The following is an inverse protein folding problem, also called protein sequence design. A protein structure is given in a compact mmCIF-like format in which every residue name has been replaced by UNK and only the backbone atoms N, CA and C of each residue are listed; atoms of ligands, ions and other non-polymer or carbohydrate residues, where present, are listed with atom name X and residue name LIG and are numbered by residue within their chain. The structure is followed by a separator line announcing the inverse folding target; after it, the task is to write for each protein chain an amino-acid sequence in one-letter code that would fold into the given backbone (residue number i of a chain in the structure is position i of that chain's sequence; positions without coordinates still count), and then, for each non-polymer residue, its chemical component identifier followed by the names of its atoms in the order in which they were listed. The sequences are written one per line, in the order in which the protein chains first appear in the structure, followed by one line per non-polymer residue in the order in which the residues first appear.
data_IF_526515739482
#
_entry.id   IF_526515739482
#
_cell.length_a   1.000
_cell.length_b   1.000
_cell.length_c   1.000
_cell.angle_alpha   90.00
_cell.angle_beta   90.00
_cell.angle_gamma   90.00
#
_symmetry.space_group_name_H-M   'P 1'
#
loop_
_entity.id
_entity.type
_entity.pdbx_description
1 polymer ?
#
# COMPACT_ATOMS: atom_id res chain seq x y z
N UNK A 1 32.44 -11.03 2.76
CA UNK A 1 31.06 -10.78 3.05
C UNK A 1 30.58 -9.65 2.42
N UNK A 2 29.44 -10.09 1.43
CA UNK A 2 28.60 -9.18 0.19
C UNK A 2 27.45 -8.49 1.60
N UNK A 3 27.72 -6.93 1.71
CA UNK A 3 26.47 -6.68 2.18
C UNK A 3 25.47 -7.45 1.76
N UNK A 4 24.38 -7.51 2.38
CA UNK A 4 22.97 -7.47 1.50
C UNK A 4 22.38 -6.22 1.48
N UNK A 5 21.69 -5.90 0.57
CA UNK A 5 20.67 -4.44 0.33
C UNK A 5 19.44 -4.74 1.46
N UNK A 6 18.84 -3.64 1.73
CA UNK A 6 17.46 -3.77 2.47
C UNK A 6 16.68 -4.59 1.31
N UNK A 7 16.79 -4.52 -0.05
CA UNK A 7 16.00 -5.02 -0.75
C UNK A 7 15.85 -6.40 -0.91
N UNK A 8 17.24 -6.87 -1.15
CA UNK A 8 17.71 -8.61 -0.97
C UNK A 8 17.36 -9.02 0.37
N UNK A 9 17.17 -8.47 1.74
CA UNK A 9 17.06 -8.65 2.73
C UNK A 9 15.98 -9.07 3.19
N UNK A 10 14.95 -8.22 2.59
CA UNK A 10 13.46 -8.12 2.63
C UNK A 10 12.83 -9.25 1.64
N UNK A 11 13.39 -9.73 0.42
CA UNK A 11 13.24 -10.52 -0.53
C UNK A 11 13.30 -11.64 0.11
N UNK A 12 14.38 -12.30 0.93
CA UNK A 12 14.69 -13.73 1.29
C UNK A 12 13.57 -14.28 2.44
N UNK A 13 12.43 -12.90 2.82
CA UNK A 13 11.80 -13.13 4.27
C UNK A 13 10.52 -13.06 3.44
N UNK A 14 10.49 -13.52 2.47
CA UNK A 14 9.13 -13.02 1.74
C UNK A 14 8.97 -14.76 1.08
N UNK A 15 7.61 -15.17 2.09
CA UNK A 15 7.51 -16.65 1.38
C UNK A 15 6.55 -16.67 0.02
N UNK A 16 6.93 -17.75 -0.95
CA UNK A 16 5.70 -17.80 -1.91
C UNK A 16 5.38 -19.15 -1.74
N UNK A 17 3.74 -19.30 -1.60
CA UNK A 17 2.86 -19.78 -1.68
C UNK A 17 2.50 -20.44 -3.25
N UNK A 18 2.88 -21.84 -3.63
CA UNK A 18 1.98 -21.64 -4.59
C UNK A 18 0.77 -22.29 -4.48
N UNK A 19 -0.15 -21.87 -5.66
CA UNK A 19 -1.34 -22.60 -6.26
C UNK A 19 -2.52 -21.82 -5.21
N UNK A 20 -2.35 -20.72 -4.76
CA UNK A 20 -3.11 -20.19 -3.85
C UNK A 20 -3.70 -18.69 -4.26
N UNK A 21 -4.38 -18.16 -4.49
CA UNK A 21 -5.97 -19.12 -3.85
C UNK A 21 -6.29 -19.79 -4.98
N UNK A 22 -5.83 -20.06 -6.05
CA UNK A 22 -6.05 -20.77 -7.70
C UNK A 22 -4.83 -21.30 -8.26
N UNK A 23 -4.90 -22.46 -9.08
CA UNK A 23 -3.98 -22.75 -9.58
C UNK A 23 -3.43 -22.00 -10.41
N UNK A 24 -1.92 -22.69 -10.65
CA UNK A 24 -1.05 -21.48 -11.34
C UNK A 24 -0.69 -19.66 -10.86
N UNK A 25 -1.29 -19.50 -9.27
CA UNK A 25 -0.91 -18.21 -8.90
C UNK A 25 0.08 -18.28 -7.34
N UNK A 26 1.15 -17.61 -7.82
CA UNK A 26 2.32 -17.82 -7.16
C UNK A 26 2.05 -16.43 -6.13
N UNK A 27 1.65 -16.99 -4.75
CA UNK A 27 1.30 -15.56 -3.41
C UNK A 27 2.60 -15.69 -2.90
N UNK A 28 2.69 -14.06 -2.87
CA UNK A 28 3.71 -13.80 -2.06
C UNK A 28 2.70 -13.75 -0.64
N UNK A 29 3.59 -14.44 0.30
CA UNK A 29 3.00 -14.44 1.64
C UNK A 29 4.44 -13.65 2.38
N UNK A 30 3.52 -12.06 3.03
CA UNK A 30 4.47 -11.17 3.54
C UNK A 30 4.59 -11.74 5.08
N UNK A 31 3.66 -12.36 5.52
CA UNK A 31 3.94 -12.95 6.82
C UNK A 31 5.08 -12.88 7.62
N UNK A 32 6.05 -13.41 7.36
CA UNK A 32 7.43 -13.75 7.73
C UNK A 32 7.57 -12.55 7.90
N UNK A 33 7.86 -11.68 7.13
CA UNK A 33 8.41 -10.18 7.55
C UNK A 33 7.55 -9.53 8.70
N UNK A 34 6.07 -9.65 9.12
CA UNK A 34 5.89 -9.19 10.01
C UNK A 34 6.25 -9.83 11.17
N UNK A 35 6.65 -11.47 11.11
CA UNK A 35 6.83 -12.24 12.50
C UNK A 35 7.83 -12.00 12.81
N UNK A 36 9.07 -12.05 12.47
CA UNK A 36 10.48 -11.40 12.62
C UNK A 36 10.73 -9.95 12.93
N UNK A 37 10.74 -9.90 14.30
CA UNK A 37 10.92 -8.61 14.82
C UNK A 37 12.19 -7.68 14.18
N UNK A 38 13.17 -7.93 13.91
CA UNK A 38 13.94 -7.41 13.09
C UNK A 38 13.83 -7.26 11.92
N UNK A 39 13.29 -7.94 10.76
CA UNK A 39 12.70 -7.95 9.62
C UNK A 39 11.66 -6.66 9.54
N UNK A 40 11.43 -7.04 10.36
CA UNK A 40 9.65 -6.26 10.41
C UNK A 40 10.24 -4.30 10.63
N UNK A 41 11.54 -4.13 12.07
CA UNK A 41 12.23 -2.91 12.25
C UNK A 41 12.14 -2.48 10.93
N UNK A 42 13.44 -3.53 9.90
CA UNK A 42 14.12 -2.56 8.84
C UNK A 42 13.52 -2.46 7.90
N UNK A 43 12.17 -3.11 7.96
CA UNK A 43 11.23 -3.13 6.49
C UNK A 43 10.49 -1.67 7.07
N UNK A 44 10.13 -1.20 7.68
CA UNK A 44 9.44 0.08 8.48
C UNK A 44 10.18 1.20 8.42
N UNK A 45 11.15 1.23 8.81
CA UNK A 45 12.43 2.50 9.05
C UNK A 45 13.12 2.24 7.62
N UNK A 46 12.98 1.32 6.48
CA UNK A 46 13.21 1.80 5.00
C UNK A 46 11.91 2.79 4.47
N UNK A 47 10.50 2.55 4.56
CA UNK A 47 9.55 3.81 4.49
C UNK A 47 10.13 5.08 5.17
N UNK A 48 9.95 4.82 7.26
CA UNK A 48 10.22 6.29 7.80
C UNK A 48 10.97 7.25 7.29
N UNK A 49 12.80 6.63 6.67
CA UNK A 49 13.55 7.28 6.51
C UNK A 49 13.27 7.52 4.85
N UNK A 50 12.35 7.14 4.37
CA UNK A 50 11.98 8.17 2.97
C UNK A 50 11.19 9.23 2.84
N UNK A 51 10.47 9.21 4.26
CA UNK A 51 9.37 9.89 4.75
C UNK A 51 9.20 11.04 5.47
N UNK A 52 10.37 10.73 6.34
CA UNK A 52 10.93 11.74 7.43
C UNK A 52 11.87 12.93 6.40
N UNK A 53 12.21 13.01 5.01
CA UNK A 53 12.84 13.91 4.46
C UNK A 53 11.20 15.40 4.26
N UNK A 54 11.63 16.34 4.25
CA UNK A 54 10.70 17.39 4.83
C UNK A 54 9.94 17.36 3.13
N UNK A 55 10.59 16.94 2.00
CA UNK A 55 9.87 16.94 0.87
C UNK A 55 8.88 15.92 0.79
N UNK A 56 9.25 14.73 0.92
CA UNK A 56 8.39 13.86 0.96
C UNK A 56 7.32 13.47 2.56
N UNK A 57 7.03 14.42 3.48
CA UNK A 57 6.75 14.41 4.50
C UNK A 57 5.11 14.31 4.12
N UNK A 58 3.99 13.18 4.51
CA UNK A 58 2.82 13.09 4.39
C UNK A 58 2.02 14.25 5.55
N UNK A 59 1.15 14.65 4.94
CA UNK A 59 0.10 15.07 6.11
C UNK A 59 -0.65 14.02 6.93
N UNK A 60 -1.29 12.89 6.56
CA UNK A 60 -2.20 11.95 6.56
C UNK A 60 -1.27 10.96 5.78
N UNK A 61 -1.21 9.45 6.39
CA UNK A 61 -0.86 8.03 5.95
C UNK A 61 -2.55 7.26 5.82
N UNK A 62 -2.88 6.82 4.61
CA UNK A 62 -4.14 6.09 4.32
C UNK A 62 -3.93 4.74 3.93
N UNK A 63 -4.20 3.83 5.02
CA UNK A 63 -3.79 2.30 4.42
C UNK A 63 -5.05 1.74 3.95
N UNK A 64 -4.85 0.65 2.98
CA UNK A 64 -5.53 -0.21 2.12
C UNK A 64 -5.78 -1.57 3.19
N UNK A 65 -7.23 -1.95 3.29
CA UNK A 65 -7.72 -2.95 3.87
C UNK A 65 -7.71 -4.65 3.51
N UNK A 66 -6.89 -5.09 4.03
CA UNK A 66 -6.10 -5.24 5.41
C UNK A 66 -5.17 -5.22 5.76
N UNK A 67 -3.98 -5.56 4.82
CA UNK A 67 -3.21 -5.55 5.42
C UNK A 67 -1.64 -4.34 4.85
N UNK A 68 -2.49 -3.45 4.15
CA UNK A 68 -1.83 -2.18 4.45
C UNK A 68 -2.23 -1.48 5.67
N UNK A 69 -3.12 -1.93 7.09
CA UNK A 69 -3.30 -0.58 7.84
C UNK A 69 -1.85 -1.39 8.86
N UNK A 70 -1.46 -2.64 8.61
CA UNK A 70 -0.44 -2.68 9.37
C UNK A 70 0.66 -2.00 9.38
N UNK A 71 1.41 -1.66 7.85
CA UNK A 71 2.35 -0.89 7.79
C UNK A 71 1.53 0.73 7.61
N UNK A 72 0.81 0.93 7.40
CA UNK A 72 -0.01 2.25 7.29
C UNK A 72 0.29 2.70 8.77
N UNK A 73 -0.37 2.14 9.84
CA UNK A 73 -0.44 2.36 11.17
C UNK A 73 0.65 3.39 11.60
N UNK A 74 1.68 1.86 11.83
CA UNK A 74 3.06 2.02 11.85
C UNK A 74 3.87 3.26 11.48
N UNK A 75 4.03 3.19 10.24
CA UNK A 75 4.39 4.43 9.49
C UNK A 75 3.94 5.57 9.71
N UNK A 76 2.43 5.91 10.08
CA UNK A 76 2.32 7.09 10.79
C UNK A 76 2.41 7.37 12.22
N UNK A 77 2.04 6.14 12.85
CA UNK A 77 2.75 7.08 14.15
C UNK A 77 4.26 7.03 14.29
N UNK A 78 4.97 6.57 13.59
CA UNK A 78 6.62 6.98 13.39
C UNK A 78 6.56 8.18 13.10
N UNK A 79 6.15 8.59 11.91
CA UNK A 79 5.91 10.25 11.43
C UNK A 79 5.11 10.74 12.00
N UNK A 80 4.52 11.06 13.49
CA UNK A 80 3.70 11.43 13.65
C UNK A 80 2.94 12.13 13.05
N UNK A 81 1.96 11.73 12.23
CA UNK A 81 0.88 11.68 11.38
C UNK A 81 -0.63 10.96 11.71
N UNK A 82 -1.61 11.53 11.21
CA UNK A 82 -2.95 10.74 11.13
C UNK A 82 -2.84 9.58 10.44
N UNK A 83 -3.46 8.87 10.68
CA UNK A 83 -3.69 7.13 10.20
C UNK A 83 -5.18 7.47 9.45
N UNK A 84 -5.51 7.13 8.26
CA UNK A 84 -6.77 6.91 7.81
C UNK A 84 -7.31 5.22 7.37
N UNK A 85 -8.15 4.94 7.90
CA UNK A 85 -8.64 3.77 7.38
C UNK A 85 -9.49 3.84 5.80
N UNK A 86 -8.77 3.32 4.78
CA UNK A 86 -9.74 2.69 3.62
C UNK A 86 -10.39 1.42 3.42
N UNK A 87 -11.61 1.16 3.41
CA UNK A 87 -12.14 -0.13 4.00
C UNK A 87 -13.15 -0.43 2.79
N UNK A 88 -13.53 -2.19 2.49
CA UNK A 88 -14.67 -2.74 2.14
C UNK A 88 -15.94 -1.70 2.26
N UNK A 89 -16.63 -2.05 1.69
CA UNK A 89 -17.96 -1.33 1.29
C UNK A 89 -18.73 -1.78 3.55
N UNK A 90 -19.26 -1.25 3.80
CA UNK A 90 -20.07 -1.26 5.13
C UNK A 90 -19.52 -1.41 6.41
N UNK A 91 -18.16 -1.35 6.26
CA UNK A 91 -17.16 -1.38 7.36
C UNK A 91 -16.36 -0.74 8.27
N UNK A 92 -17.21 1.05 7.97
CA UNK A 92 -17.22 2.57 8.24
C UNK A 92 -17.99 2.84 8.75
N UNK A 93 -18.56 3.01 10.28
CA UNK A 93 -19.53 3.66 10.71
C UNK A 93 -20.32 5.21 10.51
N UNK A 94 -19.45 6.05 9.96
CA UNK A 94 -19.70 7.47 9.69
C UNK A 94 -19.98 7.13 8.34
N UNK A 95 -19.92 8.82 8.15
CA UNK A 95 -20.46 9.03 6.39
C UNK A 95 -19.39 8.59 5.84
N UNK A 96 -19.52 8.20 4.77
CA UNK A 96 -18.64 7.67 3.34
C UNK A 96 -18.95 8.24 2.34
N UNK A 97 -17.53 8.04 1.47
CA UNK A 97 -17.51 8.22 0.00
C UNK A 97 -17.15 6.63 -0.38
N UNK A 98 -17.82 6.62 -1.29
CA UNK A 98 -17.52 5.01 -2.53
C UNK A 98 -16.66 5.51 -4.02
N UNK A 99 -16.45 4.52 -3.77
CA UNK A 99 -15.73 3.79 -5.46
C UNK A 99 -15.49 2.85 -5.26
N UNK A 100 -16.03 2.16 -6.95
CA UNK A 100 -16.37 0.41 -6.87
C UNK A 100 -15.53 0.75 -8.56
N UNK A 101 -14.91 -0.42 -8.30
CA UNK A 101 -13.93 -1.06 -9.33
C UNK A 101 -13.91 -2.51 -10.06
N UNK A 102 -13.58 -2.59 -10.85
CA UNK A 102 -13.70 -4.00 -11.86
C UNK A 102 -13.02 -4.88 -11.35
N UNK A 103 -13.28 -6.24 -11.46
CA UNK A 103 -12.61 -7.49 -10.87
C UNK A 103 -12.25 -8.36 -12.28
N UNK A 104 -11.52 -9.27 -12.27
CA UNK A 104 -11.81 -9.97 -13.38
C UNK A 104 -13.01 -10.86 -13.24
N UNK A 105 -13.52 -11.29 -11.95
CA UNK A 105 -14.67 -11.61 -12.05
C UNK A 105 -15.45 -10.91 -10.98
N UNK A 106 -16.24 -9.98 -11.69
CA UNK A 106 -17.22 -8.79 -10.25
C UNK A 106 -16.64 -7.21 -10.55
N UNK A 107 -17.38 -7.07 -9.20
CA UNK A 107 -16.42 -5.40 -8.79
C UNK A 107 -16.75 -5.45 -7.21
N UNK A 108 -15.85 -4.91 -7.02
CA UNK A 108 -15.37 -4.22 -5.35
C UNK A 108 -15.53 -2.63 -5.45
N UNK A 109 -16.33 -2.65 -4.10
CA UNK A 109 -16.73 -1.19 -3.44
C UNK A 109 -15.47 -1.07 -2.07
N UNK A 110 -14.98 -0.06 -1.97
CA UNK A 110 -13.97 0.77 -0.94
C UNK A 110 -14.49 2.01 -0.81
N UNK A 111 -14.97 2.16 0.26
CA UNK A 111 -15.60 3.50 1.36
C UNK A 111 -14.30 4.16 1.87
N UNK A 112 -14.10 5.39 2.52
CA UNK A 112 -13.34 6.37 2.96
C UNK A 112 -14.41 7.51 3.79
N UNK A 113 -13.99 7.86 5.09
CA UNK A 113 -15.09 8.40 6.25
C UNK A 113 -14.79 10.10 4.97
N UNK A 114 -15.70 10.20 4.81
CA UNK A 114 -15.87 12.18 4.04
C UNK A 114 -15.12 13.06 5.02
N UNK A 115 -14.95 12.89 6.19
CA UNK A 115 -13.86 13.78 7.10
C UNK A 115 -12.72 13.32 7.40
N UNK A 116 -11.91 11.92 6.54
CA UNK A 116 -11.44 11.36 7.11
C UNK A 116 -9.74 12.73 6.65
N UNK A 117 -9.93 13.46 5.59
CA UNK A 117 -8.78 14.39 5.26
C UNK A 117 -9.07 15.32 5.06
N UNK A 118 -8.63 16.44 4.75
CA UNK A 118 -9.06 18.01 4.10
C UNK A 118 -8.26 17.96 2.84
N UNK A 119 -8.60 19.00 1.96
CA UNK A 119 -8.52 19.41 1.04
C UNK A 119 -7.17 20.32 1.14
N UNK A 120 -5.89 19.54 0.49
CA UNK A 120 -5.19 20.20 0.45
C UNK A 120 -3.79 19.22 0.80
N UNK A 121 -4.56 18.17 1.76
CA UNK A 121 -3.61 17.26 2.36
C UNK A 121 -2.89 16.20 1.72
N UNK A 122 -1.57 16.23 1.86
CA UNK A 122 -0.73 15.28 1.39
C UNK A 122 -1.09 14.25 1.97
N UNK A 123 -1.49 12.73 0.77
CA UNK A 123 -1.46 11.93 1.55
C UNK A 123 -0.82 10.90 1.19
N UNK A 124 -0.08 10.01 1.81
CA UNK A 124 0.54 8.59 1.79
C UNK A 124 -0.13 7.51 1.47
N UNK A 125 -0.52 7.10 0.38
CA UNK A 125 -1.28 5.90 0.42
C UNK A 125 -0.19 4.23 0.05
N UNK A 126 -0.53 3.52 1.25
CA UNK A 126 0.19 2.35 1.62
C UNK A 126 -0.88 1.44 1.38
N UNK A 127 -0.24 -0.26 0.51
CA UNK A 127 -0.83 -1.24 0.96
C UNK A 127 0.55 -2.51 1.24
N UNK A 128 -0.04 -3.31 1.27
CA UNK A 128 1.21 -4.31 1.62
C UNK A 128 1.91 -4.76 -0.05
N UNK A 129 0.99 -4.78 -1.31
CA UNK A 129 1.52 -5.02 -2.38
C UNK A 129 1.09 -4.75 -3.48
N UNK A 130 1.26 -4.45 -4.60
CA UNK A 130 0.79 -4.09 -5.79
C UNK A 130 0.45 -5.07 -6.84
N UNK A 131 -0.54 -5.63 -7.59
CA UNK A 131 -0.83 -6.78 -7.98
C UNK A 131 -1.33 -5.83 -9.48
N UNK A 132 -2.99 -5.77 -9.43
CA UNK A 132 -3.39 -5.44 -11.27
C UNK A 132 -3.48 -3.41 -10.79
N UNK A 133 -3.13 -3.42 -9.24
CA UNK A 133 -3.39 -1.88 -8.87
C UNK A 133 -4.84 -1.26 -8.65
N UNK A 134 -5.60 -1.82 -8.98
CA UNK A 134 -7.42 -1.57 -8.56
C UNK A 134 -7.44 -1.03 -7.37
N UNK A 135 -6.99 -1.54 -6.44
CA UNK A 135 -7.54 -1.31 -4.72
C UNK A 135 -6.65 0.09 -4.77
N UNK A 136 -5.58 0.42 -5.15
CA UNK A 136 -4.68 1.44 -5.00
C UNK A 136 -5.13 2.82 -6.04
N UNK A 137 -5.26 2.33 -6.81
CA UNK A 137 -6.27 3.46 -7.87
C UNK A 137 -7.84 3.92 -7.05
N UNK A 138 -8.50 2.96 -6.62
CA UNK A 138 -9.59 3.25 -5.97
C UNK A 138 -9.41 4.18 -4.28
N UNK A 139 -8.54 3.62 -3.81
CA UNK A 139 -7.81 4.57 -2.75
C UNK A 139 -7.52 6.10 -3.25
N UNK A 140 -7.22 6.20 -4.47
CA UNK A 140 -6.50 7.48 -4.61
C UNK A 140 -7.76 7.98 -5.59
N UNK A 141 -8.44 7.96 -6.04
CA UNK A 141 -9.76 8.77 -6.13
C UNK A 141 -10.92 8.85 -5.19
N UNK A 142 -10.28 8.36 -4.13
CA UNK A 142 -11.33 8.29 -3.07
C UNK A 142 -10.86 9.90 -2.12
N UNK A 143 -9.52 10.10 -2.44
CA UNK A 143 -8.86 10.84 -1.31
C UNK A 143 -8.49 12.35 -2.53
N UNK A 144 -8.83 11.96 -3.64
CA UNK A 144 -9.19 12.92 -4.65
C UNK A 144 -10.35 13.74 -5.17
N UNK A 145 -11.54 12.76 -4.52
CA UNK A 145 -12.72 13.36 -4.55
C UNK A 145 -12.85 14.18 -3.04
N UNK A 146 -12.36 13.91 -1.66
CA UNK A 146 -12.45 14.66 -0.65
C UNK A 146 -11.18 16.14 -1.09
N UNK A 147 -10.58 16.01 -1.74
CA UNK A 147 -9.62 17.26 -1.98
C UNK A 147 -8.35 16.68 -1.58
N UNK A 148 -7.92 15.98 -1.25
CA UNK A 148 -6.81 15.66 -0.86
C UNK A 148 -5.68 15.68 -2.06
N UNK A 149 -4.31 15.38 -1.80
CA UNK A 149 -3.59 14.75 -2.94
C UNK A 149 -2.74 13.87 -2.83
N UNK A 150 -2.90 13.00 -3.10
CA UNK A 150 -1.66 11.27 -3.16
C UNK A 150 -1.04 11.88 -3.64
N UNK A 151 0.27 12.10 -2.75
CA UNK A 151 1.77 12.11 -3.45
C UNK A 151 2.47 10.84 -3.67
N UNK A 152 2.35 9.78 -2.94
CA UNK A 152 2.94 8.57 -3.81
C UNK A 152 1.77 7.13 -2.96
N UNK A 153 2.34 6.25 -4.12
CA UNK A 153 1.80 5.03 -3.46
C UNK A 153 2.69 4.36 -2.94
N UNK A 154 2.86 3.56 -2.42
CA UNK A 154 3.92 2.58 -1.46
C UNK A 154 3.43 1.47 -1.25
N UNK A 155 3.79 0.49 -0.82
CA UNK A 155 4.20 -0.83 -0.94
C UNK A 155 5.52 -1.74 -0.54
N UNK A 156 4.90 -2.83 0.36
CA UNK A 156 6.13 -3.62 0.30
C UNK A 156 6.94 -4.64 -0.97
N UNK A 157 5.72 -5.13 -1.91
CA UNK A 157 5.84 -5.96 -2.69
C UNK A 157 5.27 -5.27 -3.89
N UNK A 158 6.28 -5.08 -5.08
CA UNK A 158 5.51 -5.26 -6.62
C UNK A 158 5.32 -6.74 -7.36
N UNK A 159 4.48 -6.67 -8.18
CA UNK A 159 4.44 -8.20 -8.96
C UNK A 159 4.39 -7.22 -10.61
N UNK A 160 5.17 -6.58 -11.17
CA UNK A 160 5.80 -5.92 -12.46
C UNK A 160 4.47 -6.63 -13.53
N UNK A 161 4.40 -8.10 -13.73
CA UNK A 161 4.16 -8.84 -14.70
C UNK A 161 2.55 -8.49 -14.74
N UNK A 162 1.61 -8.19 -13.16
CA UNK A 162 0.21 -8.37 -13.20
C UNK A 162 -0.23 -6.69 -14.08
N UNK A 163 0.60 -5.96 -14.40
CA UNK A 163 0.98 -4.53 -14.88
C UNK A 163 0.20 -3.41 -13.75
N UNK A 164 -0.08 -3.71 -13.07
CA UNK A 164 -0.53 -2.94 -11.87
C UNK A 164 -0.13 -1.51 -11.41
N UNK A 165 1.60 -1.51 -11.39
CA UNK A 165 2.57 -0.65 -11.13
C UNK A 165 2.60 0.54 -12.17
N UNK A 166 2.90 0.01 -13.33
CA UNK A 166 2.76 0.44 -14.56
C UNK A 166 1.72 1.04 -14.60
N UNK A 167 0.09 0.45 -14.73
CA UNK A 167 -1.40 1.35 -14.52
C UNK A 167 -0.90 2.24 -13.73
N UNK A 168 -0.90 2.14 -12.44
CA UNK A 168 -0.67 3.56 -11.91
C UNK A 168 0.34 4.63 -11.78
N UNK A 169 1.38 4.31 -12.53
CA UNK A 169 2.10 5.45 -13.13
C UNK A 169 2.13 6.44 -14.17
N UNK A 170 0.97 4.76 -15.20
CA UNK A 170 0.07 5.80 -16.24
C UNK A 170 -0.63 6.93 -15.79
N UNK A 171 -1.32 7.07 -14.79
CA UNK A 171 -2.32 7.45 -14.26
C UNK A 171 -1.59 9.08 -13.46
N UNK A 172 -0.25 8.98 -13.14
CA UNK A 172 -0.48 10.29 -12.59
C UNK A 172 0.38 9.83 -11.28
N UNK A 173 0.35 8.20 -10.58
CA UNK A 173 0.38 8.19 -9.59
C UNK A 173 2.18 7.71 -9.22
N UNK A 174 2.94 8.68 -8.05
CA UNK A 174 4.67 8.04 -8.09
C UNK A 174 4.49 6.78 -7.17
N UNK A 175 5.10 5.64 -7.67
CA UNK A 175 5.12 4.21 -6.77
C UNK A 175 6.49 3.96 -6.16
N UNK A 176 6.39 3.88 -4.79
CA UNK A 176 7.63 3.56 -4.32
C UNK A 176 7.35 2.11 -3.70
N UNK A 177 8.43 0.86 -3.91
CA UNK A 177 8.22 -0.73 -3.68
C UNK A 177 9.76 -1.02 -3.20
N UNK A 178 9.58 -1.41 -1.91
CA UNK A 178 10.80 -2.39 -1.12
C UNK A 178 11.21 -3.04 -1.91
N UNK A 179 10.23 -3.85 -2.43
CA UNK A 179 10.85 -5.57 -3.78
C UNK A 179 9.97 -5.60 -4.53
N UNK A 180 10.43 -5.86 -5.76
CA UNK A 180 9.83 -6.16 -6.99
C UNK A 180 9.93 -7.86 -7.11
N UNK A 181 9.06 -8.61 -7.56
CA UNK A 181 9.41 -9.97 -8.15
C UNK A 181 8.84 -9.50 -9.33
N UNK A 182 10.05 -9.44 -10.06
CA UNK A 182 10.71 -9.25 -11.91
C UNK A 182 10.83 -11.29 -12.23
N UNK A 183 10.06 -11.40 -12.92
CA UNK A 183 10.99 -12.43 -14.26
C UNK A 183 10.72 -13.69 -12.71
N UNK A 184 9.76 -13.86 -12.21
CA UNK A 184 9.55 -15.15 -10.85
C UNK A 184 8.20 -15.71 -11.38
#
# INVERSE_FOLDING_TARGET
MHSLSVTDYLRQHIRTVPDWPAPGVQFRDITPLLQDPKVFRVMIDAFVHRYMDRAMRPDVVAGLDARGFILGAVVAYELNVGFVPIRKKGKLPFTTVEETYELEYGSATVELHADAVKPGDRVLLIDDLIATGGTMMAGKKLLEKLGATVMEGAAIVDLPELGGSARLRASGLPLYTLVDFSGC
#
